data_IF_841536958518
#
_entry.id   IF_841536958518
#
_cell.length_a   1.000
_cell.length_b   1.000
_cell.length_c   1.000
_cell.angle_alpha   90.00
_cell.angle_beta   90.00
_cell.angle_gamma   90.00
#
_symmetry.space_group_name_H-M   'P 1'
#
loop_
_entity.id
_entity.type
_entity.pdbx_description
1 polymer ?
#
# COMPACT_ATOMS: atom_id res chain seq x y z
N UNK A 1 -24.79 1.15 18.89
CA UNK A 1 -24.62 1.09 20.08
C UNK A 1 -23.54 0.30 20.82
N UNK A 2 -22.23 1.05 21.00
CA UNK A 2 -20.79 0.22 21.68
C UNK A 2 -21.55 -0.32 22.93
N UNK A 3 -21.73 -1.61 23.09
CA UNK A 3 -21.67 -2.03 24.68
C UNK A 3 -21.18 -2.03 25.05
N UNK A 4 -20.97 -1.68 26.26
CA UNK A 4 -19.44 -1.85 27.37
C UNK A 4 -19.59 -2.99 28.25
N UNK A 5 -19.75 -4.03 27.92
CA UNK A 5 -19.55 -5.20 29.12
C UNK A 5 -18.80 -5.44 30.08
N UNK A 6 -19.25 -6.07 31.29
CA UNK A 6 -18.50 -6.05 32.61
C UNK A 6 -17.18 -6.65 32.35
N UNK A 7 -17.34 -7.71 31.38
CA UNK A 7 -16.66 -8.87 31.30
C UNK A 7 -15.29 -8.25 30.57
N UNK A 8 -15.35 -6.85 29.63
CA UNK A 8 -14.55 -6.62 28.58
C UNK A 8 -13.73 -5.65 29.43
N UNK A 9 -14.35 -4.70 30.68
CA UNK A 9 -13.82 -3.62 31.78
C UNK A 9 -13.10 -4.52 32.20
N UNK A 10 -13.25 -6.07 32.68
CA UNK A 10 -12.46 -6.94 33.70
C UNK A 10 -11.25 -7.04 32.76
N UNK A 11 -11.49 -7.92 31.55
CA UNK A 11 -10.06 -8.04 31.05
C UNK A 11 -8.92 -6.46 30.33
N UNK A 12 -9.66 -5.88 30.22
CA UNK A 12 -8.97 -4.59 29.78
C UNK A 12 -8.16 -3.94 31.27
N UNK A 13 -8.91 -4.31 32.17
CA UNK A 13 -8.02 -3.74 33.46
C UNK A 13 -6.98 -4.49 33.40
N UNK A 14 -6.94 -5.67 33.53
CA UNK A 14 -6.35 -7.22 34.20
C UNK A 14 -5.10 -7.26 33.03
N UNK A 15 -5.34 -6.55 31.61
CA UNK A 15 -4.43 -6.65 30.35
C UNK A 15 -3.11 -6.16 30.95
N UNK A 16 -2.90 -5.47 32.07
CA UNK A 16 -1.91 -4.40 32.91
C UNK A 16 -1.23 -5.40 33.79
N UNK A 17 -1.73 -6.08 34.43
CA UNK A 17 -1.20 -7.33 35.70
C UNK A 17 -1.26 -5.67 36.93
N UNK A 18 -0.17 -6.04 37.39
CA UNK A 18 0.27 -5.24 38.97
C UNK A 18 -0.36 -3.62 38.18
N UNK A 19 -0.20 -3.06 37.19
CA UNK A 19 -0.37 -1.47 36.77
C UNK A 19 -1.89 -1.35 36.49
N UNK A 20 -2.87 -2.32 36.90
CA UNK A 20 -4.39 -2.25 36.87
C UNK A 20 -4.75 -1.64 37.77
N UNK A 21 -4.01 -1.41 38.88
CA UNK A 21 -4.65 -0.76 40.18
C UNK A 21 -4.62 0.84 40.24
N UNK A 22 -4.03 1.31 39.14
CA UNK A 22 -3.78 2.74 38.38
C UNK A 22 -4.83 3.46 38.01
N UNK A 23 -5.83 2.39 37.21
CA UNK A 23 -6.78 2.30 35.73
C UNK A 23 -8.22 2.72 36.91
N UNK A 24 -8.92 3.67 36.44
CA UNK A 24 -10.28 3.64 36.96
C UNK A 24 -11.44 3.65 36.25
N UNK A 25 -11.74 2.39 36.29
CA UNK A 25 -12.83 1.38 36.01
C UNK A 25 -13.89 2.02 35.65
N UNK A 26 -14.29 3.07 36.60
CA UNK A 26 -15.95 3.81 36.42
C UNK A 26 -15.85 4.34 34.93
N UNK A 27 -14.86 5.12 34.26
CA UNK A 27 -14.32 5.96 33.49
C UNK A 27 -14.02 5.24 32.43
N UNK A 28 -13.79 4.00 32.30
CA UNK A 28 -13.49 3.19 30.86
C UNK A 28 -14.35 3.78 29.88
N UNK A 29 -14.12 3.72 28.52
CA UNK A 29 -15.32 4.16 27.42
C UNK A 29 -15.00 3.17 26.32
N UNK A 30 -15.70 3.16 25.29
CA UNK A 30 -15.17 2.73 23.88
C UNK A 30 -15.54 3.69 23.07
N UNK A 31 -14.17 4.25 22.07
CA UNK A 31 -14.44 5.06 20.76
C UNK A 31 -14.14 3.92 19.97
N UNK A 32 -14.98 4.53 18.63
CA UNK A 32 -14.37 3.75 17.24
C UNK A 32 -13.39 4.87 16.95
N UNK A 33 -12.08 3.93 16.15
CA UNK A 33 -10.93 5.26 15.53
C UNK A 33 -10.55 4.57 14.34
N UNK A 34 -10.39 4.91 13.34
CA UNK A 34 -9.55 4.89 12.19
C UNK A 34 -8.09 4.47 12.31
N UNK A 35 -7.40 3.76 11.92
CA UNK A 35 -6.29 3.10 12.13
C UNK A 35 -5.84 2.56 10.57
N UNK A 36 -4.81 3.81 9.82
CA UNK A 36 -4.77 3.10 8.60
C UNK A 36 -5.77 3.00 7.58
N UNK A 37 -6.80 3.56 7.48
CA UNK A 37 -8.61 3.44 6.56
C UNK A 37 -9.29 2.20 7.53
N UNK A 38 -8.45 1.48 8.55
CA UNK A 38 -9.22 0.29 9.05
C UNK A 38 -9.88 1.25 10.20
N UNK A 39 -11.42 0.39 10.42
CA UNK A 39 -11.99 1.01 11.57
C UNK A 39 -11.93 -0.07 12.77
N UNK A 40 -10.84 0.59 13.82
CA UNK A 40 -10.90 -0.42 15.08
C UNK A 40 -12.26 0.43 16.65
N UNK A 41 -12.17 -0.39 17.05
CA UNK A 41 -12.74 -0.32 18.65
C UNK A 41 -11.41 -0.29 19.81
N UNK A 42 -11.55 1.14 19.97
CA UNK A 42 -10.52 1.55 21.29
C UNK A 42 -11.17 1.37 22.48
N UNK A 43 -10.79 0.86 22.88
CA UNK A 43 -10.92 1.22 24.95
C UNK A 43 -9.66 1.91 25.60
N UNK A 44 -10.34 3.10 25.82
CA UNK A 44 -9.95 4.02 26.64
C UNK A 44 -9.81 4.00 28.49
N UNK A 45 -8.56 3.40 28.52
CA UNK A 45 -8.91 3.35 30.41
C UNK A 45 -8.00 4.56 31.29
N UNK A 46 -8.59 5.10 31.59
CA UNK A 46 -8.16 6.61 32.27
C UNK A 46 -7.37 5.91 33.55
N UNK A 47 -5.86 6.83 33.54
CA UNK A 47 -5.54 6.06 34.94
C UNK A 47 -6.20 7.16 36.02
N UNK A 48 -6.27 6.85 37.23
CA UNK A 48 -7.03 7.57 38.60
C UNK A 48 -6.23 9.54 39.00
N UNK A 49 -4.93 9.33 39.39
CA UNK A 49 -4.05 9.94 39.12
C UNK A 49 -3.32 11.24 37.92
N UNK A 50 -3.45 10.79 36.75
CA UNK A 50 -3.34 11.38 35.57
C UNK A 50 -4.24 11.51 34.76
N UNK A 51 -3.52 12.81 34.04
CA UNK A 51 -5.06 13.77 32.69
C UNK A 51 -4.68 11.77 31.23
N UNK A 52 -3.55 10.94 31.75
CA UNK A 52 -3.14 10.26 30.96
C UNK A 52 -4.17 8.88 30.61
N UNK A 53 -4.36 8.33 29.42
CA UNK A 53 -5.18 6.89 29.52
C UNK A 53 -4.22 5.88 28.60
N UNK A 54 -4.49 4.42 29.10
CA UNK A 54 -4.16 4.03 28.04
C UNK A 54 -5.24 3.38 26.85
N UNK A 55 -4.90 3.18 26.14
CA UNK A 55 -5.28 2.59 25.03
C UNK A 55 -5.25 1.20 24.52
N UNK A 56 -6.35 0.24 24.81
CA UNK A 56 -5.92 -0.98 24.06
C UNK A 56 -6.75 -1.11 22.49
N UNK A 57 -6.63 -1.58 21.35
CA UNK A 57 -7.32 -2.11 20.47
C UNK A 57 -8.18 -2.93 20.38
N UNK A 58 -9.18 -3.52 20.28
CA UNK A 58 -10.30 -3.67 19.86
C UNK A 58 -10.33 -4.23 18.71
N UNK A 59 -10.98 -5.56 18.40
CA UNK A 59 -11.49 -6.09 17.08
C UNK A 59 -13.27 -5.86 17.08
N UNK A 60 -13.03 -5.17 16.01
CA UNK A 60 -14.60 -4.69 15.91
C UNK A 60 -15.73 -5.84 15.89
N UNK A 61 -15.33 -7.10 15.63
CA UNK A 61 -16.25 -8.29 15.45
C UNK A 61 -16.28 -9.38 16.64
N UNK A 62 -14.88 -9.46 16.81
CA UNK A 62 -15.02 -10.14 18.49
C UNK A 62 -14.24 -9.87 19.69
N UNK A 63 -14.54 -8.78 19.73
CA UNK A 63 -13.96 -7.23 20.95
C UNK A 63 -12.57 -8.24 21.43
N UNK A 64 -11.96 -9.23 21.12
CA UNK A 64 -10.34 -9.01 21.11
C UNK A 64 -9.78 -8.04 21.54
N UNK A 65 -8.85 -8.09 22.47
CA UNK A 65 -7.82 -7.35 22.83
C UNK A 65 -6.97 -7.63 22.05
N UNK A 66 -6.53 -6.85 21.02
CA UNK A 66 -5.34 -6.76 19.89
C UNK A 66 -3.90 -6.50 20.57
N UNK A 67 -3.55 -5.54 21.51
CA UNK A 67 -2.82 -4.75 22.07
C UNK A 67 -2.79 -3.57 22.33
N UNK A 68 -2.12 -2.92 22.94
CA UNK A 68 -1.85 -1.38 23.11
C UNK A 68 -1.55 -0.62 21.85
N UNK A 69 -2.56 0.52 21.55
CA UNK A 69 -2.64 1.37 20.89
C UNK A 69 -0.89 1.58 19.73
N UNK A 70 -0.28 1.89 20.44
CA UNK A 70 0.89 2.82 20.26
C UNK A 70 1.90 1.22 19.81
N UNK A 71 1.87 0.24 20.25
CA UNK A 71 2.47 -0.88 19.63
C UNK A 71 1.82 -1.37 18.47
N UNK A 72 0.47 -1.90 18.63
CA UNK A 72 0.00 -1.84 17.51
C UNK A 72 -0.20 -1.12 16.55
N UNK A 73 0.28 0.29 16.58
CA UNK A 73 0.02 0.76 15.52
C UNK A 73 1.51 0.34 14.26
N UNK A 74 2.50 0.17 15.45
CA UNK A 74 4.15 -0.15 14.94
C UNK A 74 3.68 -1.12 13.75
N UNK A 75 3.67 -2.39 14.80
CA UNK A 75 3.25 -3.78 14.39
C UNK A 75 2.63 -3.89 12.72
N UNK A 76 1.16 -3.38 13.06
CA UNK A 76 0.89 -3.14 11.62
C UNK A 76 1.06 -2.14 10.80
N UNK A 77 1.39 -1.28 10.79
CA UNK A 77 2.67 -0.93 9.28
C UNK A 77 3.50 -1.15 8.97
N UNK A 78 4.34 -2.12 10.38
CA UNK A 78 5.63 -3.26 9.89
C UNK A 78 5.06 -4.31 9.18
N UNK A 79 3.74 -4.92 9.68
CA UNK A 79 3.05 -5.93 9.01
C UNK A 79 3.02 -5.94 7.10
N UNK A 80 2.58 -4.17 7.34
CA UNK A 80 1.88 -3.87 5.45
C UNK A 80 3.27 -3.67 4.87
N UNK A 81 4.51 -2.78 5.45
CA UNK A 81 5.13 -2.93 4.46
C UNK A 81 6.27 -3.98 4.28
N UNK A 82 6.00 -5.10 4.88
CA UNK A 82 6.63 -6.19 4.52
C UNK A 82 6.09 -7.11 3.83
N UNK A 83 4.30 -6.51 3.64
CA UNK A 83 4.01 -7.11 2.08
C UNK A 83 4.34 -6.55 1.13
N UNK A 84 4.38 -5.12 1.62
CA UNK A 84 4.72 -4.59 0.19
C UNK A 84 6.09 -4.59 -0.28
N UNK A 85 6.86 -4.66 0.53
CA UNK A 85 8.33 -5.30 0.20
C UNK A 85 9.05 -6.24 0.20
N UNK A 86 8.80 -6.95 0.93
CA UNK A 86 9.50 -8.48 1.36
C UNK A 86 9.08 -9.39 -0.06
N UNK A 87 7.95 -9.43 -0.08
CA UNK A 87 7.28 -10.38 -0.74
C UNK A 87 7.25 -10.72 -2.23
N UNK A 88 6.75 -8.93 -2.61
CA UNK A 88 7.34 -8.77 -4.21
C UNK A 88 8.67 -9.35 -4.60
N UNK A 89 9.36 -8.63 -3.74
CA UNK A 89 11.04 -8.44 -4.03
C UNK A 89 11.65 -10.27 -3.59
N UNK A 90 11.36 -10.99 -3.19
CA UNK A 90 11.97 -12.33 -3.05
C UNK A 90 11.25 -13.26 -4.12
N UNK A 91 9.98 -12.90 -4.84
CA UNK A 91 9.17 -13.90 -5.59
C UNK A 91 9.76 -13.00 -7.43
N UNK A 92 10.29 -11.48 -7.15
CA UNK A 92 11.10 -11.35 -8.27
C UNK A 92 12.08 -11.73 -8.48
N UNK A 93 13.27 -12.12 -7.35
CA UNK A 93 14.28 -13.07 -6.71
C UNK A 93 14.29 -14.11 -7.41
N UNK A 94 13.50 -15.01 -7.50
CA UNK A 94 12.90 -16.65 -7.28
C UNK A 94 12.45 -16.39 -8.94
N UNK A 95 11.63 -15.59 -9.26
CA UNK A 95 11.98 -15.23 -11.20
C UNK A 95 12.72 -15.37 -11.84
N UNK A 96 13.51 -14.06 -11.74
CA UNK A 96 14.97 -14.04 -11.62
C UNK A 96 15.76 -15.16 -12.19
N UNK A 97 16.03 -16.32 -10.86
CA UNK A 97 16.84 -17.59 -11.25
C UNK A 97 15.91 -18.20 -12.32
N UNK A 98 14.78 -18.85 -11.92
CA UNK A 98 13.80 -19.29 -13.00
C UNK A 98 13.86 -19.01 -14.70
N UNK A 99 14.29 -17.64 -14.84
CA UNK A 99 14.53 -17.10 -15.90
C UNK A 99 15.91 -17.14 -16.77
N UNK A 100 16.94 -18.01 -15.51
CA UNK A 100 17.90 -18.36 -16.48
C UNK A 100 17.72 -19.81 -17.45
N UNK A 101 16.68 -20.51 -17.04
CA UNK A 101 16.54 -21.81 -17.81
C UNK A 101 15.45 -21.33 -19.12
N UNK A 102 14.64 -20.44 -18.88
CA UNK A 102 13.69 -19.69 -20.44
C UNK A 102 14.11 -18.42 -20.51
N UNK A 103 14.96 -18.20 -21.77
CA UNK A 103 15.29 -17.16 -21.58
C UNK A 103 13.99 -15.89 -22.25
N UNK A 104 13.31 -16.82 -23.36
CA UNK A 104 12.30 -15.49 -23.58
C UNK A 104 10.96 -15.09 -22.90
N UNK A 105 10.58 -16.80 -22.29
CA UNK A 105 9.36 -16.29 -21.40
C UNK A 105 10.33 -15.55 -20.08
N UNK A 106 11.33 -15.40 -19.71
CA UNK A 106 11.91 -14.87 -18.68
C UNK A 106 11.95 -13.35 -18.62
N UNK A 107 12.02 -12.96 -20.06
CA UNK A 107 12.29 -11.43 -20.31
C UNK A 107 10.60 -11.05 -20.26
N UNK A 108 9.90 -11.43 -20.80
CA UNK A 108 8.14 -11.41 -20.68
C UNK A 108 8.04 -10.87 -19.48
N UNK A 109 8.50 -11.93 -18.34
CA UNK A 109 8.08 -12.22 -17.35
C UNK A 109 8.61 -11.07 -16.69
N UNK A 110 9.97 -10.87 -16.67
CA UNK A 110 10.78 -9.74 -15.73
C UNK A 110 9.93 -8.21 -16.24
N UNK A 111 9.56 -8.30 -17.68
CA UNK A 111 8.74 -6.84 -17.87
C UNK A 111 7.35 -6.45 -17.27
N UNK A 112 6.31 -7.53 -17.21
CA UNK A 112 4.91 -7.15 -17.13
C UNK A 112 5.14 -7.39 -15.58
N UNK A 113 5.78 -8.48 -14.82
CA UNK A 113 5.56 -8.77 -13.44
C UNK A 113 5.95 -8.20 -12.33
N UNK A 114 6.63 -6.60 -12.48
CA UNK A 114 6.44 -5.56 -11.57
C UNK A 114 5.36 -5.08 -11.74
N UNK A 115 5.19 -4.42 -13.34
CA UNK A 115 3.83 -3.92 -13.08
C UNK A 115 2.06 -4.51 -12.42
N UNK A 116 2.45 -5.98 -12.65
CA UNK A 116 1.04 -6.84 -12.09
C UNK A 116 1.18 -6.75 -10.98
N UNK A 117 2.51 -7.04 -10.21
CA UNK A 117 2.82 -6.31 -8.68
C UNK A 117 2.41 -5.30 -8.36
N UNK A 118 2.70 -4.62 -8.60
CA UNK A 118 2.60 -2.81 -8.81
C UNK A 118 1.00 -2.89 -8.17
N UNK A 119 0.04 -3.21 -9.24
CA UNK A 119 -1.33 -2.98 -9.89
C UNK A 119 -2.03 -3.80 -8.18
N UNK A 120 -1.79 -4.66 -7.90
CA UNK A 120 -1.75 -5.67 -6.87
C UNK A 120 -1.67 -5.11 -5.41
N UNK A 121 -0.44 -4.46 -5.23
CA UNK A 121 -0.30 -3.19 -3.95
C UNK A 121 -0.77 -2.05 -3.98
N UNK A 122 -1.38 -1.50 -5.07
CA UNK A 122 -2.06 -0.39 -5.22
C UNK A 122 -3.48 -0.73 -4.53
N UNK A 123 -3.98 -1.94 -5.48
CA UNK A 123 -5.07 -2.23 -5.10
C UNK A 123 -5.50 -2.38 -3.46
N UNK A 124 -4.53 -3.37 -2.95
CA UNK A 124 -4.40 -3.93 -1.33
C UNK A 124 -4.06 -2.36 -0.06
N UNK A 125 -3.45 -1.88 -0.82
CA UNK A 125 -2.45 -1.00 0.36
C UNK A 125 -2.98 0.01 -0.01
N UNK A 126 -3.52 1.22 -1.04
CA UNK A 126 -3.68 2.43 -1.28
C UNK A 126 -4.90 3.19 -0.23
N UNK A 127 -5.91 2.41 0.35
CA UNK A 127 -7.02 2.70 0.54
C UNK A 127 -6.39 2.84 2.21
N UNK A 128 -5.58 2.05 2.80
CA UNK A 128 -4.80 1.95 4.15
C UNK A 128 -3.61 3.04 4.51
N UNK A 129 -2.85 3.15 3.26
CA UNK A 129 -1.70 3.91 3.28
C UNK A 129 -1.48 5.28 2.82
N UNK A 130 -2.43 5.38 1.49
CA UNK A 130 -2.21 6.27 0.89
C UNK A 130 -1.38 7.15 0.38
N UNK A 131 -1.10 8.52 1.13
CA UNK A 131 0.01 9.48 1.04
C UNK A 131 1.16 9.14 1.68
N UNK A 132 1.27 7.58 2.36
CA UNK A 132 2.56 7.36 3.11
C UNK A 132 2.66 6.18 2.14
N UNK A 133 1.98 5.50 0.93
CA UNK A 133 2.16 4.47 -0.20
C UNK A 133 3.29 5.63 -1.02
N UNK A 134 2.10 7.21 -1.36
CA UNK A 134 2.57 7.68 -2.75
C UNK A 134 4.24 8.56 -1.87
N UNK A 135 4.60 8.82 -1.05
CA UNK A 135 5.64 9.07 -0.91
C UNK A 135 7.14 8.14 -0.52
N UNK A 136 6.41 6.77 -0.29
CA UNK A 136 7.12 6.20 -0.22
C UNK A 136 7.58 5.48 -1.77
N UNK A 137 6.44 5.57 -2.60
CA UNK A 137 6.93 5.14 -3.84
C UNK A 137 7.76 5.65 -4.49
N UNK A 138 7.57 7.00 -4.70
CA UNK A 138 8.53 8.15 -4.97
C UNK A 138 9.78 7.97 -4.16
N UNK A 139 9.97 7.89 -3.31
CA UNK A 139 11.32 7.70 -2.03
C UNK A 139 12.41 6.85 -2.62
N UNK A 140 11.50 5.85 -3.20
CA UNK A 140 12.40 4.29 -3.52
C UNK A 140 12.32 4.54 -4.69
N UNK A 141 11.35 4.54 -5.70
CA UNK A 141 11.68 4.92 -7.03
C UNK A 141 13.06 5.72 -7.81
N UNK A 142 12.68 7.18 -6.91
CA UNK A 142 14.11 7.68 -7.11
C UNK A 142 15.51 7.29 -6.59
N UNK A 143 15.47 6.80 -5.47
CA UNK A 143 16.74 6.15 -5.03
C UNK A 143 17.16 5.39 -5.78
N UNK A 144 16.66 4.47 -6.20
CA UNK A 144 16.64 3.25 -6.78
C UNK A 144 17.03 3.51 -8.30
N UNK A 145 16.69 4.41 -9.03
CA UNK A 145 16.84 5.12 -10.05
C UNK A 145 18.43 6.08 -10.12
N UNK A 146 18.65 6.56 -9.43
CA UNK A 146 19.48 7.17 -9.07
C UNK A 146 20.90 6.60 -9.12
N UNK A 147 20.72 5.55 -7.92
CA UNK A 147 21.79 4.43 -7.56
C UNK A 147 22.03 3.70 -9.43
N UNK A 148 20.79 3.16 -9.67
CA UNK A 148 21.10 2.66 -11.38
C UNK A 148 21.40 3.64 -12.49
N UNK A 149 21.57 4.98 -12.60
CA UNK A 149 21.74 5.62 -13.43
C UNK A 149 23.30 5.93 -13.10
N UNK A 150 24.56 6.14 -11.41
CA UNK A 150 25.45 5.98 -11.25
C UNK A 150 25.99 5.06 -12.00
N UNK A 151 25.37 3.40 -11.33
CA UNK A 151 26.26 2.39 -12.09
C UNK A 151 26.51 2.26 -13.49
N UNK A 152 25.30 2.80 -14.25
CA UNK A 152 25.60 2.73 -15.71
C UNK A 152 26.37 3.71 -16.57
N UNK A 153 26.55 5.08 -15.53
CA UNK A 153 27.86 5.41 -15.67
C UNK A 153 28.75 4.91 -15.51
N UNK A 154 29.09 4.90 -14.22
CA UNK A 154 30.84 3.87 -13.98
C UNK A 154 30.83 2.91 -14.92
N UNK A 155 29.33 2.23 -15.37
CA UNK A 155 29.78 0.67 -16.57
C UNK A 155 30.52 1.62 -18.10
N UNK A 156 29.74 2.96 -18.23
CA UNK A 156 30.08 3.22 -19.36
C UNK A 156 31.33 3.85 -19.63
N UNK A 157 31.92 4.31 -18.23
CA UNK A 157 33.19 4.95 -18.38
C UNK A 157 34.22 3.60 -18.52
N UNK A 158 34.03 2.99 -17.74
CA UNK A 158 35.04 1.43 -18.00
C UNK A 158 34.72 0.53 -18.80
N UNK A 159 33.81 0.62 -19.97
CA UNK A 159 33.56 0.39 -21.06
C UNK A 159 34.87 0.37 -22.29
N UNK A 160 35.59 1.69 -22.23
CA UNK A 160 36.17 2.08 -23.45
C UNK A 160 37.84 1.73 -23.00
N UNK A 161 38.15 1.34 -21.49
CA UNK A 161 39.69 0.82 -21.41
C UNK A 161 40.26 -0.57 -21.55
N UNK A 162 39.49 -1.37 -21.56
CA UNK A 162 40.30 -2.43 -21.32
C UNK A 162 39.79 -4.24 -21.29
N UNK A 163 39.94 -4.85 -22.32
CA UNK A 163 39.71 -6.26 -22.48
C UNK A 163 39.81 -7.15 -20.97
N UNK A 164 40.29 -6.81 -19.79
CA UNK A 164 40.79 -7.51 -19.08
C UNK A 164 39.07 -7.59 -17.92
N UNK A 165 38.46 -6.96 -18.38
CA UNK A 165 37.18 -6.89 -17.87
C UNK A 165 36.09 -7.49 -17.52
N UNK A 166 35.86 -8.67 -18.65
CA UNK A 166 34.81 -9.34 -18.83
C UNK A 166 34.13 -10.03 -17.82
N UNK A 167 35.00 -10.53 -16.30
CA UNK A 167 35.14 -10.92 -15.22
C UNK A 167 34.35 -9.78 -14.08
N UNK A 168 34.93 -8.60 -14.30
CA UNK A 168 34.45 -7.56 -13.39
C UNK A 168 33.20 -6.76 -13.96
N UNK A 169 32.52 -7.39 -14.87
CA UNK A 169 31.23 -6.49 -15.54
C UNK A 169 29.98 -7.18 -14.51
N UNK A 170 29.87 -8.88 -14.51
CA UNK A 170 29.06 -9.43 -14.06
C UNK A 170 28.70 -8.88 -12.23
N UNK A 171 30.19 -8.46 -11.72
CA UNK A 171 29.93 -8.08 -10.48
C UNK A 171 28.53 -6.34 -10.07
N UNK A 172 28.87 -5.90 -11.55
CA UNK A 172 27.86 -4.25 -12.01
C UNK A 172 26.63 -4.78 -12.48
N UNK A 173 26.45 -5.85 -13.19
CA UNK A 173 25.36 -6.20 -14.14
C UNK A 173 24.32 -6.32 -12.85
N UNK A 174 24.19 -7.17 -11.91
CA UNK A 174 23.66 -8.13 -10.77
C UNK A 174 23.11 -7.16 -10.14
N UNK A 175 23.68 -6.27 -9.42
CA UNK A 175 23.31 -4.94 -8.60
C UNK A 175 22.32 -3.85 -9.11
N UNK A 176 22.89 -3.85 -10.71
CA UNK A 176 22.01 -2.67 -11.63
C UNK A 176 20.93 -3.19 -11.63
N UNK A 177 20.58 -4.84 -12.19
CA UNK A 177 19.69 -5.32 -12.47
C UNK A 177 18.96 -5.57 -11.31
N UNK A 178 18.96 -5.54 -10.00
CA UNK A 178 18.16 -5.43 -8.90
C UNK A 178 17.60 -4.37 -8.49
N UNK A 179 18.10 -3.13 -8.79
CA UNK A 179 17.88 -1.82 -8.53
C UNK A 179 16.99 -0.98 -10.05
N UNK A 180 17.45 -2.05 -10.65
CA UNK A 180 15.95 -1.35 -11.86
C UNK A 180 14.96 -2.39 -11.60
N UNK A 181 14.56 -3.59 -11.89
CA UNK A 181 13.27 -4.36 -10.99
C UNK A 181 12.89 -3.67 -9.85
N UNK A 182 13.43 -3.20 -8.65
CA UNK A 182 13.15 -2.74 -7.63
C UNK A 182 12.14 -0.88 -7.72
N UNK A 183 13.20 -0.21 -9.09
CA UNK A 183 12.45 0.86 -9.56
C UNK A 183 11.17 0.50 -10.43
N UNK A 184 11.19 -0.68 -11.11
CA UNK A 184 10.50 -0.70 -11.67
C UNK A 184 8.78 -0.90 -11.18
N UNK A 185 9.07 -1.42 -10.31
CA UNK A 185 8.01 -2.34 -9.29
C UNK A 185 7.70 -0.98 -8.60
N UNK A 186 8.56 -0.01 -7.84
CA UNK A 186 7.49 1.68 -6.96
C UNK A 186 7.53 2.51 -8.51
N UNK A 187 8.12 2.51 -9.27
CA UNK A 187 7.34 3.25 -10.83
C UNK A 187 6.33 3.12 -11.15
N UNK A 188 5.56 1.83 -11.15
CA UNK A 188 4.36 1.37 -11.49
C UNK A 188 3.36 1.41 -10.15
N UNK A 189 3.45 0.66 -9.17
CA UNK A 189 2.92 1.44 -8.15
C UNK A 189 2.27 2.95 -8.17
N UNK A 190 3.49 3.87 -8.29
CA UNK A 190 3.32 5.43 -8.29
C UNK A 190 2.62 5.46 -9.66
N UNK A 191 2.82 5.15 -10.61
CA UNK A 191 2.05 5.41 -11.78
C UNK A 191 0.34 4.73 -11.44
N UNK A 192 -0.10 4.09 -11.05
CA UNK A 192 -1.49 3.48 -10.57
C UNK A 192 -2.23 4.76 -9.76
N UNK A 193 -1.53 5.01 -8.53
CA UNK A 193 -2.09 6.29 -7.75
C UNK A 193 -1.79 7.30 -8.71
N UNK A 194 -0.81 8.13 -9.26
CA UNK A 194 -1.07 8.97 -10.28
C UNK A 194 -2.13 9.32 -11.11
N UNK A 195 -2.74 7.29 -11.77
CA UNK A 195 -3.47 7.60 -13.09
C UNK A 195 -4.95 7.72 -11.80
N UNK A 196 -5.25 7.14 -11.29
CA UNK A 196 -6.57 7.34 -10.13
C UNK A 196 -6.44 8.91 -9.82
N UNK A 197 -5.49 9.47 -9.19
CA UNK A 197 -5.37 10.73 -8.96
C UNK A 197 -6.03 11.64 -10.27
N UNK A 198 -5.21 11.66 -11.76
CA UNK A 198 -5.37 12.07 -12.55
C UNK A 198 -6.88 12.29 -12.93
N UNK A 199 -7.59 10.71 -12.86
CA UNK A 199 -8.83 9.90 -13.39
C UNK A 199 -10.20 10.95 -12.42
N UNK A 200 -9.90 11.01 -10.79
CA UNK A 200 -10.04 11.97 -10.26
C UNK A 200 -10.48 13.53 -10.30
N UNK A 201 -9.07 13.99 -10.53
CA UNK A 201 -9.01 15.15 -11.44
C UNK A 201 -9.65 15.91 -12.33
N UNK A 202 -9.99 14.70 -13.01
CA UNK A 202 -10.40 14.79 -14.88
C UNK A 202 -11.88 15.05 -13.68
N UNK A 203 -12.44 13.95 -13.50
CA UNK A 203 -14.09 13.90 -13.15
C UNK A 203 -14.46 15.44 -11.99
N UNK A 204 -13.36 16.22 -11.53
CA UNK A 204 -13.35 17.28 -11.18
C UNK A 204 -13.71 18.72 -12.03
N UNK A 205 -12.63 18.51 -13.13
CA UNK A 205 -12.36 19.42 -14.31
C UNK A 205 -13.86 19.22 -14.80
N UNK A 206 -14.29 18.42 -15.49
CA UNK A 206 -15.46 18.16 -16.36
C UNK A 206 -16.79 18.31 -15.46
N UNK A 207 -17.07 18.01 -14.44
CA UNK A 207 -17.73 19.01 -13.05
C UNK A 207 -18.43 20.00 -13.37
N UNK A 208 -17.17 20.71 -13.29
CA UNK A 208 -16.60 22.46 -13.08
C UNK A 208 -17.09 22.86 -14.76
N UNK A 209 -16.68 22.63 -16.22
CA UNK A 209 -17.01 22.65 -17.02
C UNK A 209 -18.48 22.33 -17.60
N UNK A 210 -18.96 21.55 -16.86
CA UNK A 210 -20.06 20.82 -17.23
C UNK A 210 -20.93 22.21 -16.43
N UNK A 211 -20.53 22.34 -15.62
CA UNK A 211 -21.14 23.71 -14.73
C UNK A 211 -21.21 24.98 -15.75
N UNK A 212 -20.04 25.32 -16.29
CA UNK A 212 -19.89 26.17 -16.98
C UNK A 212 -20.65 26.06 -19.02
N UNK A 213 -21.33 25.01 -18.80
CA UNK A 213 -21.90 24.54 -20.78
C UNK A 213 -22.30 23.89 -20.98
N UNK A 214 -23.46 23.32 -19.91
CA UNK A 214 -24.41 22.56 -20.03
C UNK A 214 -25.66 23.33 -19.44
N UNK A 215 -25.87 24.38 -20.49
CA UNK A 215 -26.94 24.82 -21.27
C UNK A 215 -27.24 24.68 -22.17
N UNK A 216 -26.42 24.36 -22.85
CA UNK A 216 -26.57 23.97 -24.51
C UNK A 216 -25.94 22.20 -25.32
N UNK A 217 -26.94 21.34 -25.30
CA UNK A 217 -26.78 20.64 -26.28
C UNK A 217 -25.40 19.30 -26.78
N UNK A 218 -25.79 18.45 -25.78
CA UNK A 218 -24.93 17.37 -26.06
C UNK A 218 -25.93 16.28 -26.25
N UNK A 219 -25.78 15.50 -27.79
CA UNK A 219 -26.67 14.71 -28.41
C UNK A 219 -26.87 13.40 -27.31
N UNK A 220 -28.32 13.20 -26.81
CA UNK A 220 -28.77 11.96 -26.05
C UNK A 220 -28.14 10.85 -26.48
N UNK A 221 -27.92 10.32 -27.10
CA UNK A 221 -27.24 9.01 -27.75
C UNK A 221 -25.78 9.09 -27.28
N UNK A 222 -24.93 9.98 -27.33
CA UNK A 222 -23.53 9.50 -26.94
C UNK A 222 -23.38 9.35 -25.45
N UNK A 223 -24.02 10.59 -24.44
CA UNK A 223 -24.69 9.46 -22.70
C UNK A 223 -24.99 8.44 -22.97
N UNK A 224 -25.88 7.87 -23.95
CA UNK A 224 -26.48 6.61 -23.46
C UNK A 224 -25.11 5.18 -23.69
N UNK A 225 -24.52 5.74 -25.03
CA UNK A 225 -23.24 5.08 -24.88
C UNK A 225 -22.20 5.22 -24.43
N UNK A 226 -21.80 6.04 -23.45
CA UNK A 226 -20.84 5.94 -22.19
C UNK A 226 -21.18 5.43 -21.07
N UNK A 227 -22.63 5.47 -20.75
CA UNK A 227 -23.29 4.89 -19.45
C UNK A 227 -23.26 3.01 -19.88
N UNK A 228 -23.45 3.06 -21.20
CA UNK A 228 -23.46 1.72 -21.14
C UNK A 228 -21.91 0.98 -21.54
N UNK A 229 -20.83 1.52 -22.17
CA UNK A 229 -19.48 1.64 -22.14
C UNK A 229 -19.07 1.12 -20.50
N UNK A 230 -19.28 2.01 -19.44
CA UNK A 230 -18.85 2.46 -18.40
C UNK A 230 -19.55 1.19 -17.40
N UNK A 231 -20.90 1.02 -18.01
CA UNK A 231 -21.63 -0.11 -16.85
C UNK A 231 -21.00 -1.66 -17.34
N UNK A 232 -20.98 -1.78 -18.36
CA UNK A 232 -20.19 -2.99 -18.97
C UNK A 232 -18.73 -3.07 -18.44
N UNK A 233 -18.56 -1.81 -18.15
CA UNK A 233 -16.71 -2.33 -17.42
C UNK A 233 -17.25 -2.33 -16.10
N UNK A 234 -17.92 -1.64 -15.66
CA UNK A 234 -18.03 -2.34 -13.59
C UNK A 234 -18.74 -3.66 -13.93
N UNK A 235 -19.64 -3.50 -14.80
CA UNK A 235 -20.28 -5.44 -14.34
C UNK A 235 -19.17 -6.19 -14.92
N UNK A 236 -18.18 -6.46 -15.59
CA UNK A 236 -16.72 -7.14 -15.72
C UNK A 236 -15.83 -7.06 -14.49
N UNK A 237 -16.04 -5.91 -14.08
CA UNK A 237 -14.74 -6.11 -13.04
C UNK A 237 -15.60 -6.16 -11.54
N UNK A 238 -16.86 -6.31 -11.86
CA UNK A 238 -17.95 -7.12 -10.47
C UNK A 238 -17.85 -7.95 -10.58
N UNK A 239 -17.80 -8.88 -11.72
CA UNK A 239 -18.27 -10.57 -11.58
C UNK A 239 -16.69 -11.13 -11.69
N UNK A 240 -15.34 -10.57 -11.99
CA UNK A 240 -14.15 -10.94 -11.20
C UNK A 240 -13.64 -11.01 -10.08
N UNK A 241 -14.65 -10.19 -9.21
CA UNK A 241 -14.54 -10.13 -7.81
C UNK A 241 -15.63 -11.11 -6.78
N UNK A 242 -16.52 -11.42 -7.32
CA UNK A 242 -17.49 -12.34 -6.96
C UNK A 242 -16.75 -13.83 -7.40
N UNK A 243 -15.74 -14.08 -7.44
CA UNK A 243 -15.17 -15.42 -7.63
C UNK A 243 -14.47 -15.67 -6.67
N UNK A 244 -14.29 -15.24 -5.90
CA UNK A 244 -12.97 -15.47 -4.70
C UNK A 244 -13.53 -15.52 -3.33
#
# INVERSE_FOLDING_TARGET
MNILTEELKKRGGSFFGKYSVNIDIDKIRIKDETIYGRSFKILDLPLKNKERSYKLVLNKETNIILGQKSIFKKKLLNAMLWRVFFIPYVLLCILYCVSFSYPITGIAIMLLLPVAFGFIIYSMCYTELNNYLDKMADTVSFFSGTITACIAIIKFSLSEDNQLFSLKSNFLNIPMLVFLIVFAFFASIKFFISMNQMLKARKVYLSQASNHQDRKNRPRVIRALNFLLTKKLCNFINTKIKLF
#
